data_IF_184678402455
#
_entry.id   IF_184678402455
#
_cell.length_a   1.000
_cell.length_b   1.000
_cell.length_c   1.000
_cell.angle_alpha   90.00
_cell.angle_beta   90.00
_cell.angle_gamma   90.00
#
_symmetry.space_group_name_H-M   'P 1'
#
loop_
_entity.id
_entity.type
_entity.pdbx_description
1 polymer ?
#
# COMPACT_ATOMS: atom_id res chain seq x y z
N UNK A 1 -17.07 -18.57 -14.20
CA UNK A 1 -16.56 -17.59 -14.42
C UNK A 1 -15.35 -16.95 -15.33
N UNK A 2 -14.83 -15.86 -16.00
CA UNK A 2 -13.53 -15.89 -16.41
C UNK A 2 -12.74 -15.46 -15.31
N UNK A 3 -11.57 -15.99 -15.24
CA UNK A 3 -10.52 -14.99 -14.54
C UNK A 3 -8.94 -15.48 -14.96
N UNK A 4 -7.81 -14.68 -14.45
CA UNK A 4 -6.53 -14.46 -14.89
C UNK A 4 -5.98 -15.69 -13.91
N UNK A 5 -4.94 -16.73 -14.65
CA UNK A 5 -4.42 -17.29 -13.45
C UNK A 5 -2.79 -17.01 -14.05
N UNK A 6 -2.32 -17.82 -12.82
CA UNK A 6 -0.63 -17.93 -12.85
C UNK A 6 -0.57 -19.45 -13.36
N UNK A 7 -0.38 -19.40 -14.87
CA UNK A 7 -0.03 -20.89 -15.08
C UNK A 7 1.05 -21.63 -14.36
N UNK A 8 2.16 -20.92 -14.42
CA UNK A 8 3.65 -21.44 -13.54
C UNK A 8 4.20 -20.02 -13.38
N UNK A 9 5.34 -19.66 -12.22
CA UNK A 9 6.56 -18.63 -11.75
C UNK A 9 6.61 -18.06 -13.29
N UNK A 10 6.52 -16.70 -13.71
CA UNK A 10 7.46 -16.05 -14.77
C UNK A 10 7.05 -14.88 -15.03
N UNK A 11 7.73 -14.44 -16.59
CA UNK A 11 7.62 -13.28 -16.77
C UNK A 11 5.62 -13.02 -17.26
N UNK A 12 5.30 -11.50 -17.66
CA UNK A 12 4.13 -11.71 -17.49
C UNK A 12 3.22 -12.32 -18.85
N UNK A 13 3.47 -12.69 -19.67
CA UNK A 13 3.17 -14.48 -20.38
C UNK A 13 2.48 -15.14 -19.70
N UNK A 14 3.19 -15.38 -18.63
CA UNK A 14 2.34 -16.51 -17.70
C UNK A 14 1.09 -16.62 -17.18
N UNK A 15 0.27 -15.60 -17.14
CA UNK A 15 -0.93 -14.47 -16.84
C UNK A 15 -2.13 -15.26 -17.93
N UNK A 16 -2.72 -16.07 -17.86
CA UNK A 16 -3.85 -16.57 -19.09
C UNK A 16 -5.20 -16.40 -18.36
N UNK A 17 -6.22 -15.83 -19.13
CA UNK A 17 -7.70 -16.66 -19.02
C UNK A 17 -7.93 -18.04 -18.60
N UNK A 18 -8.79 -18.03 -17.80
CA UNK A 18 -9.33 -19.99 -17.63
C UNK A 18 -10.64 -19.20 -17.03
N UNK A 19 -11.53 -20.63 -17.14
CA UNK A 19 -12.68 -20.58 -17.10
C UNK A 19 -12.68 -21.55 -14.98
N UNK A 20 -13.17 -20.62 -14.38
CA UNK A 20 -13.34 -21.07 -12.81
C UNK A 20 -14.96 -21.00 -13.15
N UNK A 21 -15.42 -22.10 -11.50
CA UNK A 21 -16.43 -21.62 -10.94
C UNK A 21 -16.65 -20.13 -10.28
N UNK A 22 -17.92 -19.91 -10.18
CA UNK A 22 -18.18 -18.60 -9.69
C UNK A 22 -17.93 -18.95 -7.84
N UNK A 23 -17.34 -18.33 -7.35
CA UNK A 23 -17.17 -18.35 -5.80
C UNK A 23 -18.59 -18.00 -4.99
N UNK A 24 -18.54 -19.02 -4.04
CA UNK A 24 -19.70 -18.84 -3.07
C UNK A 24 -19.51 -17.85 -1.96
N UNK A 25 -19.80 -17.29 -1.64
CA UNK A 25 -19.77 -16.21 -0.61
C UNK A 25 -20.02 -17.02 0.97
N UNK A 26 -18.94 -16.81 1.74
CA UNK A 26 -18.84 -17.67 3.58
C UNK A 26 -19.93 -17.02 4.11
N UNK A 27 -20.43 -17.09 5.35
CA UNK A 27 -20.82 -16.52 6.17
C UNK A 27 -19.73 -15.53 6.46
N UNK A 28 -20.85 -13.70 6.62
CA UNK A 28 -19.49 -12.80 6.81
C UNK A 28 -18.82 -12.30 5.43
N UNK A 29 -19.15 -12.89 4.59
CA UNK A 29 -18.61 -12.51 3.10
C UNK A 29 -19.39 -11.86 2.07
N UNK A 30 -19.51 -10.97 1.04
CA UNK A 30 -20.33 -10.88 0.04
C UNK A 30 -19.46 -11.46 -1.33
N UNK A 31 -20.42 -11.83 -2.24
CA UNK A 31 -19.93 -11.79 -3.95
C UNK A 31 -19.91 -10.65 -4.37
N UNK A 32 -18.93 -10.01 -5.07
CA UNK A 32 -18.80 -8.82 -5.91
C UNK A 32 -18.90 -8.99 -7.24
N UNK A 33 -19.30 -8.90 -8.21
CA UNK A 33 -19.48 -8.78 -9.61
C UNK A 33 -18.40 -7.64 -9.52
N UNK A 34 -17.11 -7.83 -10.18
CA UNK A 34 -15.78 -6.97 -10.14
C UNK A 34 -16.42 -6.15 -11.35
N UNK A 35 -16.26 -4.92 -11.56
CA UNK A 35 -15.95 -4.05 -12.34
C UNK A 35 -14.60 -3.98 -13.10
N UNK A 36 -13.85 -3.37 -12.00
CA UNK A 36 -12.24 -3.59 -12.08
C UNK A 36 -11.24 -4.02 -10.91
N UNK A 37 -10.28 -4.55 -11.22
CA UNK A 37 -9.15 -5.01 -10.16
C UNK A 37 -8.17 -3.35 -10.05
N UNK A 38 -7.13 -3.24 -8.88
CA UNK A 38 -6.22 -2.61 -9.17
C UNK A 38 -4.70 -3.76 -9.33
N UNK A 39 -3.28 -3.10 -10.00
CA UNK A 39 -2.54 -4.19 -10.14
C UNK A 39 -1.57 -3.43 -8.86
N UNK A 40 -0.85 -4.34 -8.66
CA UNK A 40 -0.09 -4.33 -6.74
C UNK A 40 1.15 -4.67 -7.00
N UNK A 41 2.26 -4.41 -6.48
CA UNK A 41 3.17 -5.02 -6.63
C UNK A 41 3.24 -6.19 -6.11
N UNK A 42 2.88 -6.48 -4.89
CA UNK A 42 2.65 -8.18 -4.79
C UNK A 42 1.62 -9.31 -5.91
N UNK A 43 0.73 -8.78 -6.43
CA UNK A 43 0.92 -9.68 -7.31
C UNK A 43 1.48 -10.10 -8.72
N UNK A 44 2.58 -8.97 -8.94
CA UNK A 44 4.26 -9.32 -9.92
C UNK A 44 5.04 -10.32 -9.06
N UNK A 45 4.91 -10.08 -7.75
CA UNK A 45 5.59 -11.19 -6.60
C UNK A 45 5.15 -12.73 -6.67
N UNK A 46 3.99 -12.43 -6.77
CA UNK A 46 2.82 -13.63 -6.51
C UNK A 46 3.16 -14.28 -7.76
N UNK A 47 3.11 -13.16 -8.90
CA UNK A 47 2.93 -14.24 -10.54
C UNK A 47 4.44 -14.87 -10.46
N UNK A 48 5.22 -14.34 -9.96
CA UNK A 48 7.29 -14.72 -9.77
C UNK A 48 7.66 -16.21 -9.43
N UNK A 49 6.61 -16.23 -8.38
CA UNK A 49 6.23 -17.50 -7.09
C UNK A 49 7.30 -16.82 -5.96
N UNK A 50 7.08 -15.65 -5.70
CA UNK A 50 8.04 -14.69 -4.58
C UNK A 50 6.62 -14.23 -3.83
N UNK A 51 5.59 -14.51 -3.41
CA UNK A 51 4.36 -13.82 -2.64
C UNK A 51 3.55 -14.91 -2.98
N UNK A 52 3.44 -16.17 -2.39
CA UNK A 52 2.30 -17.20 -2.14
C UNK A 52 1.09 -16.41 -1.66
N UNK A 53 -0.29 -16.84 -2.13
CA UNK A 53 -1.30 -16.49 -1.64
C UNK A 53 -1.02 -16.76 0.26
N UNK A 54 -2.05 -15.83 0.90
CA UNK A 54 -2.20 -16.94 2.13
C UNK A 54 -3.17 -18.09 1.93
N UNK A 55 -2.87 -18.77 3.22
CA UNK A 55 -3.64 -20.23 3.80
C UNK A 55 -5.47 -19.90 3.25
N UNK A 56 -5.77 -20.56 2.53
CA UNK A 56 -7.47 -20.09 2.45
C UNK A 56 -7.74 -19.22 1.43
N UNK A 57 -6.77 -18.64 0.87
CA UNK A 57 -7.08 -17.15 -0.03
C UNK A 57 -6.97 -17.81 -1.50
N UNK A 58 -7.94 -17.28 -2.47
CA UNK A 58 -7.68 -17.48 -3.93
C UNK A 58 -6.09 -17.61 -4.17
N UNK A 59 -6.12 -18.63 -5.43
CA UNK A 59 -4.77 -18.70 -5.88
C UNK A 59 -4.74 -18.13 -7.26
N UNK A 60 -5.84 -17.12 -7.62
CA UNK A 60 -6.02 -16.24 -8.43
C UNK A 60 -5.75 -14.95 -7.69
N UNK A 61 -4.50 -14.70 -8.81
CA UNK A 61 -4.18 -13.05 -8.15
C UNK A 61 -4.97 -12.21 -7.88
N UNK A 62 -4.95 -9.96 -7.88
CA UNK A 62 -5.39 -9.46 -7.51
C UNK A 62 -5.95 -9.42 -6.26
N UNK A 63 -5.01 -8.25 -5.21
CA UNK A 63 -5.45 -7.81 -3.72
C UNK A 63 -6.73 -6.63 -3.72
N UNK A 64 -7.51 -6.23 -4.97
CA UNK A 64 -8.18 -5.01 -4.84
C UNK A 64 -9.22 -5.14 -5.74
N UNK A 65 -10.60 -4.93 -5.81
CA UNK A 65 -11.14 -4.69 -6.69
C UNK A 65 -12.40 -3.78 -6.43
N UNK A 66 -13.21 -3.31 -7.34
CA UNK A 66 -14.68 -2.59 -6.99
C UNK A 66 -16.01 -2.99 -8.22
N UNK A 67 -16.67 -3.32 -7.54
CA UNK A 67 -17.88 -3.39 -8.43
C UNK A 67 -19.05 -3.34 -7.56
N UNK A 68 -19.67 -4.53 -7.78
CA UNK A 68 -21.38 -4.59 -7.40
C UNK A 68 -21.62 -5.61 -6.55
N UNK A 69 -21.98 -5.66 -5.33
CA UNK A 69 -22.33 -6.82 -4.72
C UNK A 69 -23.74 -7.47 -5.27
N UNK A 70 -23.64 -8.65 -4.98
CA UNK A 70 -24.66 -9.46 -5.94
C UNK A 70 -25.38 -11.01 -5.29
N UNK A 71 -24.38 -11.20 -3.93
CA UNK A 71 -24.84 -11.82 -3.31
C UNK A 71 -24.12 -11.91 -1.80
N UNK A 72 -25.00 -12.10 -0.54
CA UNK A 72 -24.24 -12.00 0.44
C UNK A 72 -24.07 -13.32 1.11
N UNK A 73 -23.00 -13.59 2.45
CA UNK A 73 -23.66 -14.50 3.12
C UNK A 73 -24.22 -14.56 4.20
N UNK A 74 -23.92 -15.91 4.70
CA UNK A 74 -24.76 -16.12 6.23
C UNK A 74 -24.74 -14.69 7.53
N UNK A 75 -25.44 -13.64 7.73
CA UNK A 75 -25.12 -12.81 8.90
C UNK A 75 -24.90 -11.22 8.41
N UNK A 76 -24.67 -11.56 7.12
CA UNK A 76 -24.40 -9.77 6.37
C UNK A 76 -25.50 -9.12 6.14
N UNK A 77 -25.28 -7.94 6.62
CA UNK A 77 -26.56 -6.93 6.35
C UNK A 77 -25.86 -5.91 5.68
N UNK A 78 -24.42 -5.29 5.83
CA UNK A 78 -24.24 -4.32 5.27
C UNK A 78 -22.69 -5.18 4.54
N UNK A 79 -22.62 -4.56 3.50
CA UNK A 79 -23.17 -4.03 2.24
C UNK A 79 -24.22 -4.80 1.91
N UNK A 80 -25.11 -4.62 1.31
CA UNK A 80 -26.30 -4.70 0.86
C UNK A 80 -26.27 -5.13 -0.68
N UNK A 81 -27.12 -6.47 -1.21
CA UNK A 81 -27.07 -6.78 -2.40
C UNK A 81 -27.35 -5.42 -3.50
N UNK A 82 -26.42 -4.98 -4.59
CA UNK A 82 -26.90 -3.63 -5.61
C UNK A 82 -25.70 -2.95 -4.98
N UNK A 83 -25.26 -2.48 -3.61
CA UNK A 83 -24.26 -2.13 -3.33
C UNK A 83 -22.89 -1.64 -4.12
N UNK A 84 -22.53 -0.45 -4.89
CA UNK A 84 -21.22 -0.18 -5.25
C UNK A 84 -20.71 -0.12 -4.01
N UNK A 85 -19.21 -0.94 -4.34
CA UNK A 85 -18.38 -1.24 -3.25
C UNK A 85 -17.18 -1.02 -4.06
N UNK A 86 -15.65 -0.73 -3.30
CA UNK A 86 -14.27 -1.34 -3.41
C UNK A 86 -13.65 -1.79 -1.85
N UNK A 87 -13.33 -3.46 -2.70
CA UNK A 87 -12.81 -3.72 -1.37
C UNK A 87 -11.18 -4.26 -1.29
N UNK A 88 -10.46 -4.76 -0.22
CA UNK A 88 -9.30 -5.27 -0.07
C UNK A 88 -9.66 -6.46 -0.04
N UNK A 89 -8.98 -7.75 -0.99
CA UNK A 89 -8.83 -8.90 -0.95
C UNK A 89 -7.42 -9.83 -0.63
N UNK A 90 -7.84 -10.53 -0.41
CA UNK A 90 -6.41 -11.89 0.27
C UNK A 90 -6.14 -12.45 -1.33
N UNK A 91 -6.87 -12.00 -2.48
CA UNK A 91 -6.35 -13.02 -4.07
C UNK A 91 -8.22 -13.00 -4.19
N UNK A 92 -8.68 -13.77 -5.62
CA UNK A 92 -9.19 -13.33 -6.58
C UNK A 92 -9.44 -12.10 -7.41
N UNK A 93 -9.25 -11.03 -7.13
CA UNK A 93 -9.62 -10.08 -8.13
C UNK A 93 -9.64 -9.71 -9.14
N UNK A 94 -8.58 -10.55 -9.76
CA UNK A 94 -8.32 -10.77 -11.34
C UNK A 94 -9.15 -11.93 -12.17
N UNK A 95 -10.51 -11.51 -11.97
CA UNK A 95 -11.59 -12.20 -12.19
C UNK A 95 -13.31 -12.14 -12.08
N UNK A 96 -14.22 -11.94 -12.74
CA UNK A 96 -15.34 -11.46 -13.22
C UNK A 96 -16.25 -11.14 -11.58
N UNK A 97 -15.54 -12.53 -10.87
CA UNK A 97 -16.39 -12.32 -9.38
C UNK A 97 -15.39 -12.52 -8.43
N UNK A 98 -15.57 -12.03 -7.15
CA UNK A 98 -14.74 -12.09 -6.13
C UNK A 98 -15.46 -12.01 -5.06
N UNK A 99 -14.81 -12.75 -4.17
CA UNK A 99 -15.74 -13.09 -2.36
C UNK A 99 -14.50 -12.19 -1.85
N UNK A 100 -15.13 -11.39 -0.41
CA UNK A 100 -14.68 -10.47 0.31
C UNK A 100 -15.06 -10.60 1.40
N UNK A 101 -14.43 -10.68 2.84
CA UNK A 101 -15.30 -10.29 4.43
C UNK A 101 -15.83 -8.74 4.21
N UNK A 102 -17.40 -8.66 4.13
CA UNK A 102 -18.05 -8.18 4.10
C UNK A 102 -17.55 -6.57 4.83
N UNK A 103 -16.90 -6.24 6.29
CA UNK A 103 -15.96 -5.43 6.48
C UNK A 103 -14.24 -5.22 6.08
N UNK A 104 -14.23 -5.29 5.11
CA UNK A 104 -13.48 -4.89 4.02
C UNK A 104 -13.78 -4.40 2.78
N UNK A 105 -14.96 -4.05 2.57
CA UNK A 105 -15.75 -3.82 1.74
C UNK A 105 -16.19 -2.09 2.33
N UNK A 106 -15.59 -1.59 1.44
CA UNK A 106 -16.39 0.41 1.54
C UNK A 106 -16.84 0.75 0.56
N UNK A 107 -17.70 1.26 0.74
CA UNK A 107 -18.52 2.23 -0.26
C UNK A 107 -17.73 2.89 -1.45
N UNK A 108 -18.33 2.61 -2.26
CA UNK A 108 -17.02 2.96 -3.54
C UNK A 108 -17.84 4.83 -3.57
N UNK A 109 -16.57 5.88 -3.18
CA UNK A 109 -16.74 7.07 -4.06
C UNK A 109 -17.85 7.49 -4.83
N UNK A 110 -18.57 8.15 -4.82
CA UNK A 110 -20.03 8.90 -5.68
C UNK A 110 -19.34 9.56 -6.64
N UNK A 111 -18.32 10.01 -6.72
CA UNK A 111 -17.17 11.15 -7.76
C UNK A 111 -16.14 10.00 -7.85
N UNK A 112 -16.25 8.68 -7.91
CA UNK A 112 -15.51 7.95 -8.93
C UNK A 112 -16.05 7.17 -9.46
N UNK A 113 -15.98 6.84 -10.50
CA UNK A 113 -16.12 5.64 -11.57
C UNK A 113 -15.55 4.22 -11.02
N UNK A 114 -15.64 2.92 -10.86
CA UNK A 114 -15.82 2.29 -10.43
C UNK A 114 -13.91 1.66 -10.40
N UNK A 115 -13.61 2.36 -11.73
CA UNK A 115 -12.34 1.48 -12.49
C UNK A 115 -11.52 2.68 -11.33
N UNK A 116 -11.76 3.78 -11.12
CA UNK A 116 -11.21 4.74 -10.34
C UNK A 116 -10.84 4.43 -8.76
N UNK A 117 -12.27 3.66 -7.96
CA UNK A 117 -12.50 3.24 -7.11
C UNK A 117 -11.60 1.88 -6.77
N UNK A 118 -11.50 1.01 -7.63
CA UNK A 118 -10.45 -0.01 -7.55
C UNK A 118 -9.00 0.19 -7.17
N UNK A 119 -8.73 1.12 -7.48
CA UNK A 119 -7.41 1.58 -7.10
C UNK A 119 -6.80 2.21 -5.18
N UNK A 120 -8.31 2.12 -5.17
CA UNK A 120 -7.89 2.93 -3.62
C UNK A 120 -7.61 1.61 -2.58
N UNK A 121 -8.41 0.63 -2.40
CA UNK A 121 -8.11 -0.23 -0.85
C UNK A 121 -7.04 -0.52 -0.89
N UNK A 122 -6.16 -1.03 -1.84
CA UNK A 122 -4.77 -2.07 -1.75
C UNK A 122 -4.04 -0.80 -0.57
N UNK A 123 -3.90 0.53 -1.02
CA UNK A 123 -2.59 1.89 -1.04
C UNK A 123 -3.58 2.27 0.05
N UNK A 124 -4.38 2.77 0.34
CA UNK A 124 -5.60 3.46 1.33
C UNK A 124 -5.36 2.41 2.69
N UNK A 125 -5.66 1.20 2.40
CA UNK A 125 -5.65 0.27 4.16
C UNK A 125 -3.91 0.10 4.25
N UNK A 126 -3.23 0.45 3.73
CA UNK A 126 -1.70 -0.07 3.86
C UNK A 126 -1.04 1.45 4.30
N UNK A 127 -1.29 2.35 3.62
CA UNK A 127 -0.63 3.91 4.21
C UNK A 127 -1.47 4.20 5.47
N UNK A 128 -2.64 3.80 5.72
CA UNK A 128 -3.65 4.20 7.17
C UNK A 128 -3.19 3.13 8.26
N UNK A 129 -3.39 1.66 7.88
CA UNK A 129 -2.50 0.91 9.14
C UNK A 129 -1.19 1.37 9.60
N UNK A 130 0.15 1.68 8.73
CA UNK A 130 1.28 1.89 8.95
C UNK A 130 1.46 2.98 9.31
N UNK A 131 0.46 4.18 9.09
CA UNK A 131 1.23 5.79 9.11
C UNK A 131 0.75 6.00 10.52
N UNK A 132 -0.98 5.70 10.44
CA UNK A 132 -1.89 6.28 11.06
C UNK A 132 -2.15 5.54 12.33
N UNK A 133 -2.95 3.88 12.25
CA UNK A 133 -3.00 2.96 12.80
C UNK A 133 -1.12 3.18 13.78
N UNK A 134 -0.60 2.66 13.74
CA UNK A 134 1.01 1.52 13.97
C UNK A 134 1.51 3.17 14.37
N UNK A 135 2.38 3.46 13.51
CA UNK A 135 3.24 4.89 13.80
C UNK A 135 2.71 6.44 14.20
N UNK A 136 1.42 6.29 14.04
CA UNK A 136 0.43 7.16 14.98
C UNK A 136 1.19 8.54 14.34
N UNK A 137 0.94 8.83 13.08
CA UNK A 137 0.93 9.97 13.06
C UNK A 137 0.26 11.14 13.28
N UNK A 138 0.66 12.04 13.77
CA UNK A 138 -0.02 13.44 14.05
C UNK A 138 0.30 14.44 13.17
N UNK A 139 -1.11 15.52 13.37
CA UNK A 139 -0.66 16.92 12.55
C UNK A 139 0.30 17.48 13.57
N UNK A 140 1.01 18.00 11.99
CA UNK A 140 2.32 18.98 12.50
C UNK A 140 3.79 18.17 12.47
N UNK A 141 3.79 17.11 12.55
CA UNK A 141 4.48 15.59 12.40
C UNK A 141 4.92 15.79 11.11
N UNK A 142 6.46 15.42 10.59
CA UNK A 142 6.72 15.27 9.58
C UNK A 142 7.04 13.76 9.08
N UNK A 143 6.35 13.80 7.89
CA UNK A 143 6.16 12.32 7.34
C UNK A 143 7.21 12.43 5.96
N UNK A 144 8.66 11.40 6.30
CA UNK A 144 9.24 11.04 5.09
C UNK A 144 8.48 9.90 4.22
N UNK A 145 8.59 9.43 2.74
CA UNK A 145 7.65 8.27 2.35
C UNK A 145 8.93 8.25 1.29
N UNK A 146 9.32 7.32 1.37
CA UNK A 146 10.38 6.16 -0.19
C UNK A 146 9.31 5.78 -0.93
N UNK A 147 9.47 6.17 -2.31
CA UNK A 147 8.88 6.01 -3.49
C UNK A 147 8.19 6.96 -3.41
N UNK A 148 7.67 8.03 -3.47
CA UNK A 148 6.97 9.22 -3.53
C UNK A 148 6.02 8.95 -5.09
N UNK A 149 6.39 8.48 -5.74
CA UNK A 149 5.96 8.51 -6.70
C UNK A 149 4.80 7.53 -7.28
N UNK A 150 4.97 6.34 -6.37
CA UNK A 150 4.13 4.69 -6.43
C UNK A 150 2.66 5.20 -5.63
N UNK A 151 1.91 4.02 -5.96
CA UNK A 151 0.57 4.20 -5.67
C UNK A 151 0.56 4.64 -4.12
N UNK A 152 1.21 3.63 -3.34
CA UNK A 152 1.95 3.86 -2.11
C UNK A 152 2.13 5.87 -1.61
N UNK A 153 3.14 6.11 -2.80
CA UNK A 153 3.46 7.28 -1.91
C UNK A 153 2.56 8.21 -2.10
N UNK A 154 2.12 8.18 -3.25
CA UNK A 154 1.08 9.42 -3.61
C UNK A 154 -0.30 9.29 -2.76
N UNK A 155 -0.87 8.18 -2.45
CA UNK A 155 -1.88 7.71 -1.24
C UNK A 155 -1.21 8.56 -0.16
N UNK A 156 0.30 8.43 0.62
CA UNK A 156 0.68 9.04 1.67
C UNK A 156 0.75 10.32 1.68
N UNK A 157 1.16 10.78 0.18
CA UNK A 157 0.72 12.16 -0.04
C UNK A 157 -0.46 13.04 0.52
N UNK A 158 -1.68 12.48 -0.36
CA UNK A 158 -3.00 12.68 0.08
C UNK A 158 -3.42 12.64 1.24
N UNK A 159 -2.78 11.52 1.98
CA UNK A 159 -3.23 11.35 3.71
C UNK A 159 -2.98 12.36 4.55
N UNK A 160 -1.36 11.98 4.61
CA UNK A 160 -0.52 13.08 5.17
C UNK A 160 -0.40 15.00 5.68
N UNK A 161 -0.86 15.28 4.17
CA UNK A 161 -1.53 16.38 3.97
C UNK A 161 -3.23 16.88 3.89
N UNK A 162 -4.30 15.73 3.86
CA UNK A 162 -5.18 15.91 4.29
C UNK A 162 -5.00 15.91 6.04
N UNK A 163 -4.15 15.28 6.89
CA UNK A 163 -4.69 14.94 8.51
C UNK A 163 -3.01 16.25 8.94
N UNK A 164 -2.66 17.53 8.17
CA UNK A 164 -2.25 18.38 8.56
C UNK A 164 -0.06 18.30 9.03
N UNK A 165 -0.05 16.58 8.44
CA UNK A 165 1.49 16.82 8.39
C UNK A 165 2.69 17.39 7.31
N UNK A 166 3.58 17.62 7.47
CA UNK A 166 4.67 17.95 6.65
C UNK A 166 4.98 16.37 6.16
N UNK A 167 4.96 16.49 4.40
CA UNK A 167 5.35 15.63 3.79
C UNK A 167 6.22 15.66 2.74
N UNK A 168 7.79 15.05 3.14
CA UNK A 168 8.67 14.65 2.58
C UNK A 168 8.81 13.14 1.72
N UNK A 169 9.31 13.20 0.02
CA UNK A 169 9.17 12.28 -0.24
C UNK A 169 10.49 12.41 -0.79
N UNK A 170 11.03 10.38 -1.11
CA UNK A 170 12.47 10.26 -2.03
C UNK A 170 11.52 9.92 -3.33
N UNK A 171 12.05 10.30 -5.00
CA UNK A 171 11.80 9.63 -6.10
C UNK A 171 13.01 9.66 -6.60
N UNK A 172 12.86 8.86 -8.55
CA UNK A 172 13.82 8.27 -8.85
C UNK A 172 13.90 9.57 -9.81
N UNK A 173 13.28 10.45 -10.25
CA UNK A 173 13.93 11.40 -11.40
C UNK A 173 12.94 12.57 -11.10
N UNK A 174 13.40 14.07 -11.38
CA UNK A 174 12.97 15.17 -11.40
C UNK A 174 11.45 15.25 -11.77
N UNK A 175 11.24 14.62 -12.93
CA UNK A 175 9.61 14.30 -13.22
C UNK A 175 8.73 13.94 -12.10
N UNK A 176 9.22 12.61 -11.73
CA UNK A 176 8.70 12.51 -10.56
C UNK A 176 8.43 13.49 -9.23
N UNK A 177 9.66 13.48 -8.52
CA UNK A 177 9.53 14.63 -7.68
C UNK A 177 8.69 15.91 -8.22
N UNK A 178 8.66 16.35 -9.24
CA UNK A 178 7.33 17.42 -9.99
C UNK A 178 5.99 17.09 -9.50
N UNK A 179 5.74 15.92 -10.22
CA UNK A 179 4.74 15.12 -9.45
C UNK A 179 4.21 15.03 -8.40
N UNK A 180 5.10 14.62 -7.24
CA UNK A 180 4.79 14.28 -5.82
C UNK A 180 5.04 15.75 -5.38
N UNK A 181 4.95 17.07 -5.53
CA UNK A 181 5.18 18.50 -5.32
C UNK A 181 3.81 18.74 -5.71
N UNK A 182 3.29 18.60 -6.81
CA UNK A 182 1.84 18.89 -7.75
C UNK A 182 0.85 18.05 -6.63
N UNK A 183 1.17 17.01 -6.20
CA UNK A 183 0.27 16.16 -5.34
C UNK A 183 0.45 17.02 -4.05
N UNK A 184 0.82 17.67 -3.61
CA UNK A 184 0.92 18.18 -2.36
C UNK A 184 2.29 18.08 -1.45
N UNK A 185 3.45 17.37 -2.20
CA UNK A 185 4.51 16.98 -0.98
C UNK A 185 5.75 18.15 -0.64
N UNK A 186 5.39 18.40 0.56
CA UNK A 186 6.28 20.24 0.71
C UNK A 186 7.70 19.89 0.13
N UNK A 187 8.12 18.42 0.22
CA UNK A 187 9.91 18.67 -0.38
C UNK A 187 9.57 16.83 -0.58
N UNK A 188 10.37 17.30 -2.64
CA UNK A 188 10.20 15.99 -3.07
C UNK A 188 11.77 15.49 -3.41
N UNK A 189 12.57 14.57 -2.94
CA UNK A 189 13.96 14.41 -3.07
C UNK A 189 14.49 13.46 -3.90
N UNK A 190 15.03 13.90 -5.03
CA UNK A 190 15.72 12.78 -5.91
C UNK A 190 16.85 11.84 -5.68
N UNK A 191 16.78 10.75 -5.54
CA UNK A 191 17.78 9.98 -4.15
C UNK A 191 18.85 9.89 -5.58
N UNK A 192 19.12 9.86 -6.86
CA UNK A 192 20.07 9.22 -7.72
C UNK A 192 20.83 11.13 -7.72
N UNK A 193 20.45 12.04 -7.31
CA UNK A 193 21.21 13.58 -7.22
C UNK A 193 21.57 13.72 -5.79
N UNK A 194 20.55 13.45 -5.10
CA UNK A 194 21.07 13.53 -3.42
C UNK A 194 21.16 12.53 -2.49
N UNK A 195 21.55 13.13 -1.21
CA UNK A 195 21.18 11.90 -0.11
C UNK A 195 19.92 12.33 0.83
N UNK A 196 19.37 11.26 0.81
CA UNK A 196 17.73 11.71 1.33
C UNK A 196 17.95 12.09 3.20
N UNK A 197 18.84 11.78 3.62
CA UNK A 197 18.99 11.78 4.82
C UNK A 197 19.62 13.38 5.20
N UNK A 198 20.88 13.78 4.64
CA UNK A 198 20.57 15.61 4.65
C UNK A 198 20.07 16.08 4.44
N UNK A 199 19.30 15.96 3.29
CA UNK A 199 18.05 16.83 2.66
C UNK A 199 16.67 16.65 3.87
N UNK A 200 16.35 15.56 4.46
CA UNK A 200 15.76 15.69 5.82
C UNK A 200 15.43 16.34 6.73
N UNK A 201 17.16 16.18 7.20
CA UNK A 201 17.57 17.05 7.96
C UNK A 201 17.56 18.52 7.77
N UNK A 202 17.60 18.81 6.87
CA UNK A 202 17.76 20.26 6.17
C UNK A 202 16.63 20.88 5.91
N UNK A 203 15.32 20.09 5.67
CA UNK A 203 14.20 20.35 5.35
C UNK A 203 13.45 20.28 6.65
N UNK A 204 14.00 20.31 7.88
CA UNK A 204 13.44 20.01 9.35
C UNK A 204 14.34 20.37 10.34
N UNK A 205 15.27 20.95 9.99
CA UNK A 205 15.77 22.20 11.10
C UNK A 205 16.90 21.44 11.38
N UNK A 206 17.79 19.99 11.24
CA UNK A 206 18.05 19.22 11.61
C UNK A 206 17.24 17.96 12.98
N UNK A 207 15.93 17.98 13.15
CA UNK A 207 15.57 17.68 13.79
C UNK A 207 14.79 16.26 13.38
N UNK A 208 14.34 15.76 11.55
CA UNK A 208 14.49 14.61 11.51
C UNK A 208 12.97 14.51 11.38
N UNK A 209 12.57 13.18 10.43
CA UNK A 209 11.20 12.62 10.01
C UNK A 209 10.53 12.09 11.53
N UNK A 210 9.47 12.32 11.81
CA UNK A 210 8.87 11.75 13.36
C UNK A 210 8.29 10.05 12.93
N UNK A 211 7.46 10.39 11.18
CA UNK A 211 7.26 8.81 10.78
C UNK A 211 8.16 8.48 9.22
N UNK A 212 8.59 7.11 9.41
CA UNK A 212 9.34 7.07 7.98
C UNK A 212 8.73 6.19 8.04
N UNK A 213 7.78 5.94 6.43
CA UNK A 213 7.04 4.75 5.54
C UNK A 213 8.42 3.93 4.53
N UNK A 214 8.81 2.96 4.94
CA UNK A 214 10.12 2.47 3.62
C UNK A 214 9.25 1.09 3.16
N UNK A 215 9.49 1.62 1.84
CA UNK A 215 9.56 -0.05 1.14
C UNK A 215 10.60 -0.59 0.51
N UNK A 216 11.69 0.12 0.38
CA UNK A 216 13.07 -0.04 0.17
C UNK A 216 13.58 -1.25 1.10
N UNK A 217 13.87 -1.08 2.47
CA UNK A 217 14.67 -2.13 3.52
C UNK A 217 16.31 -2.12 2.91
N UNK A 218 16.95 -2.90 2.95
CA UNK A 218 18.29 -2.98 3.12
C UNK A 218 18.97 -1.81 3.51
N UNK A 219 19.69 -1.46 2.85
CA UNK A 219 20.62 -0.23 3.45
C UNK A 219 19.90 1.16 3.97
N UNK A 220 18.78 1.02 3.42
CA UNK A 220 17.86 2.36 3.85
C UNK A 220 17.22 2.48 5.17
N UNK A 221 17.31 1.16 5.84
CA UNK A 221 16.97 0.75 7.10
C UNK A 221 17.77 1.75 8.09
N UNK A 222 19.12 1.48 7.76
CA UNK A 222 20.24 2.41 8.86
C UNK A 222 20.35 4.26 8.14
N UNK A 223 20.23 4.31 7.15
CA UNK A 223 19.62 5.76 6.84
C UNK A 223 18.73 6.29 7.27
N UNK A 224 17.44 5.31 7.64
CA UNK A 224 16.30 6.46 8.05
C UNK A 224 16.42 6.57 10.07
N UNK A 225 17.42 5.18 10.37
CA UNK A 225 17.43 5.88 11.58
C UNK A 225 18.58 6.99 11.97
N UNK A 226 19.27 7.69 10.77
CA UNK A 226 19.52 8.50 10.84
C UNK A 226 18.83 9.79 10.50
N UNK A 227 17.98 9.91 9.48
CA UNK A 227 16.78 10.70 9.04
C UNK A 227 15.95 10.90 9.86
N UNK A 228 15.50 10.13 11.31
CA UNK A 228 14.55 9.90 12.05
C UNK A 228 14.65 10.88 12.96
N UNK A 229 13.93 11.44 13.73
CA UNK A 229 13.50 12.65 14.88
C UNK A 229 13.59 11.81 16.00
N UNK A 230 14.12 12.49 16.80
CA UNK A 230 13.89 11.78 18.76
C UNK A 230 12.40 10.92 18.73
N UNK A 231 12.13 9.76 18.94
CA UNK A 231 10.45 8.86 19.35
C UNK A 231 10.14 8.67 17.97
N UNK A 232 10.83 8.66 16.33
CA UNK A 232 10.64 8.70 15.32
C UNK A 232 9.61 7.17 15.40
N UNK A 233 9.40 6.81 14.24
CA UNK A 233 8.82 5.38 13.97
C UNK A 233 9.06 5.27 12.67
N UNK A 234 9.48 4.03 12.27
CA UNK A 234 9.82 3.87 10.68
C UNK A 234 9.17 2.63 10.53
N UNK A 235 8.39 2.21 9.37
CA UNK A 235 7.31 1.16 9.01
C UNK A 235 7.87 0.87 8.04
N UNK A 236 8.11 -0.38 7.94
CA UNK A 236 8.79 -0.90 6.78
C UNK A 236 7.53 -1.80 6.48
N UNK A 237 7.24 -2.03 4.93
CA UNK A 237 6.15 -2.41 4.26
C UNK A 237 6.74 -3.43 2.90
N UNK A 238 7.97 -3.02 2.64
CA UNK A 238 8.53 -3.89 1.85
C UNK A 238 9.89 -3.68 1.91
N UNK A 239 10.93 -4.69 0.99
CA UNK A 239 12.16 -4.92 1.47
C UNK A 239 12.62 -4.48 -0.14
N UNK A 240 12.43 -3.99 -0.88
CA UNK A 240 12.97 -4.21 -2.61
C UNK A 240 14.15 -3.60 -2.61
N UNK A 241 15.03 -3.42 -2.10
CA UNK A 241 16.13 -2.78 -1.83
C UNK A 241 17.27 -3.92 -1.32
N UNK A 242 16.67 -5.28 -0.61
CA UNK A 242 16.76 -6.13 0.28
C UNK A 242 16.29 -6.16 1.70
N UNK A 243 15.93 -7.83 2.11
CA UNK A 243 15.90 -8.29 3.11
C UNK A 243 16.69 -7.89 4.43
N UNK A 244 17.74 -7.60 4.28
CA UNK A 244 18.64 -7.57 5.31
C UNK A 244 19.36 -6.53 5.76
N UNK A 245 19.67 -5.96 6.79
CA UNK A 245 19.61 -4.69 7.01
C UNK A 245 21.25 -4.45 8.31
N UNK A 246 22.24 -3.88 8.25
CA UNK A 246 22.83 -4.08 9.22
C UNK A 246 22.53 -2.48 10.33
N UNK A 247 22.39 -2.41 10.90
CA UNK A 247 22.08 -1.43 12.26
C UNK A 247 23.21 -0.72 13.00
N UNK A 248 23.53 0.23 13.28
CA UNK A 248 24.10 0.74 15.12
C UNK A 248 23.01 0.76 15.67
N UNK A 249 23.14 0.42 16.61
CA UNK A 249 22.02 -0.15 17.98
C UNK A 249 22.19 1.28 18.85
N UNK A 250 23.08 2.13 18.86
CA UNK A 250 23.51 3.56 19.63
C UNK A 250 22.37 4.63 19.30
N UNK A 251 22.28 5.05 18.26
CA UNK A 251 21.84 6.21 17.64
C UNK A 251 20.16 5.59 17.74
N UNK A 252 19.53 4.39 17.46
CA UNK A 252 18.61 3.79 17.64
C UNK A 252 17.72 4.19 19.32
N UNK A 253 18.67 3.64 20.21
CA UNK A 253 18.42 3.74 21.65
C UNK A 253 18.19 5.51 21.86
N UNK A 254 19.48 5.81 21.78
CA UNK A 254 19.48 7.68 21.78
C UNK A 254 18.51 8.28 21.69
N UNK A 255 18.09 8.16 20.01
CA UNK A 255 16.67 8.86 19.96
C UNK A 255 15.33 8.09 19.87
N UNK A 256 15.54 6.62 20.79
CA UNK A 256 14.30 5.74 21.26
C UNK A 256 13.27 5.65 20.10
N UNK A 257 13.85 5.01 18.94
CA UNK A 257 13.50 5.01 17.75
C UNK A 257 12.59 3.38 17.75
N UNK A 258 11.48 3.74 17.14
CA UNK A 258 10.67 2.16 16.76
C UNK A 258 10.87 2.35 15.21
N UNK A 259 11.07 0.92 15.59
CA UNK A 259 10.92 -0.12 13.61
C UNK A 259 9.59 -0.85 13.92
N UNK A 260 9.06 -0.93 13.23
CA UNK A 260 7.77 -1.79 12.94
C UNK A 260 7.65 -2.43 11.22
N UNK A 261 7.12 -3.33 11.15
CA UNK A 261 6.43 -4.08 9.94
C UNK A 261 5.57 -4.90 9.58
N UNK A 262 4.98 -4.72 8.53
CA UNK A 262 3.48 -5.59 7.73
C UNK A 262 3.96 -5.93 6.37
N UNK A 263 3.20 -6.82 6.19
CA UNK A 263 2.91 -7.21 4.87
C UNK A 263 1.35 -7.27 4.33
#
# INVERSE_FOLDING_TARGET
MTAIEIREPGPPTVLRPARRPVPQPRPGEVLIKVAAAGVNRPDVLQRKGAYPPPPGASDIPGLEVAGVVVAAGEGVKDPAVGARVCALLAGGGYAEYATAPAMQCLPAPTQLTLDEAAALPETFFTVWYNVFERARLRAGETLLVHGGASGIGTTAILLGKAFGARVIVTAGSAAKCAACRELGADHAINYHEGDFVEATLRATDGRGADVILDMVGGDYVARNVAAAATSGRIAVIAHMGGAKAEIDLRPLMVKRLQISAST
#
